data_IF_392207765572
#
_entry.id   IF_392207765572
#
_cell.length_a   1.000
_cell.length_b   1.000
_cell.length_c   1.000
_cell.angle_alpha   90.00
_cell.angle_beta   90.00
_cell.angle_gamma   90.00
#
_symmetry.space_group_name_H-M   'P 1'
#
loop_
_entity.id
_entity.type
_entity.pdbx_description
1 polymer ?
#
# COMPACT_ATOMS: atom_id res chain seq x y z
N UNK A 1 30.81 -8.67 -2.42
CA UNK A 1 29.80 -9.22 -3.11
C UNK A 1 28.35 -8.65 -2.45
N UNK A 2 28.02 -7.85 -3.10
CA UNK A 2 25.97 -6.88 -2.88
C UNK A 2 25.22 -8.92 -2.99
N UNK A 3 25.02 -9.09 -1.81
CA UNK A 3 23.82 -10.68 -1.72
C UNK A 3 22.76 -10.28 -2.38
N UNK A 4 22.85 -11.20 -3.85
CA UNK A 4 21.64 -11.05 -4.73
C UNK A 4 20.60 -10.99 -3.58
N UNK A 5 19.30 -10.26 -3.90
CA UNK A 5 18.08 -10.19 -3.64
C UNK A 5 17.42 -11.33 -3.37
N UNK A 6 16.91 -11.78 -2.54
CA UNK A 6 16.34 -13.30 -2.62
C UNK A 6 15.18 -13.29 -4.07
N UNK A 7 15.08 -14.41 -4.97
CA UNK A 7 14.71 -14.53 -6.42
C UNK A 7 13.42 -14.12 -6.21
N UNK A 8 12.55 -13.40 -7.38
CA UNK A 8 11.03 -13.30 -7.91
C UNK A 8 10.38 -14.41 -7.35
N UNK A 9 9.30 -14.44 -6.52
CA UNK A 9 8.50 -15.36 -5.87
C UNK A 9 8.21 -16.10 -7.21
N UNK A 10 8.08 -16.31 -8.10
CA UNK A 10 7.64 -17.04 -9.29
C UNK A 10 8.55 -18.26 -10.15
N UNK A 11 9.74 -17.30 -9.48
CA UNK A 11 11.26 -18.26 -9.83
C UNK A 11 11.54 -19.38 -8.68
N UNK A 12 11.14 -19.29 -7.62
CA UNK A 12 11.08 -20.13 -6.64
C UNK A 12 10.51 -21.58 -7.09
N UNK A 13 11.12 -22.42 -6.65
CA UNK A 13 10.71 -23.69 -6.92
C UNK A 13 9.54 -23.81 -5.60
N UNK A 14 8.57 -24.83 -6.10
CA UNK A 14 6.94 -25.42 -5.51
C UNK A 14 7.65 -25.56 -3.71
N UNK A 15 8.63 -26.25 -3.83
CA UNK A 15 9.03 -26.13 -2.18
C UNK A 15 9.45 -25.00 -1.40
N UNK A 16 10.19 -24.28 -2.02
CA UNK A 16 11.04 -23.15 -1.63
C UNK A 16 9.49 -21.57 -1.87
N UNK A 17 8.64 -22.20 -2.19
CA UNK A 17 7.65 -21.10 -1.95
C UNK A 17 6.43 -21.78 -1.30
N UNK A 18 6.58 -22.85 -0.89
CA UNK A 18 6.03 -23.34 0.85
C UNK A 18 6.86 -22.78 1.72
N UNK A 19 8.34 -22.88 1.49
CA UNK A 19 8.89 -22.93 2.76
C UNK A 19 9.17 -20.95 3.25
N UNK A 20 9.09 -20.30 2.03
CA UNK A 20 8.82 -18.71 2.21
C UNK A 20 7.54 -18.26 2.69
N UNK A 21 6.23 -19.14 2.44
CA UNK A 21 4.99 -19.03 3.40
C UNK A 21 5.02 -18.65 4.58
N UNK A 22 5.62 -20.08 5.15
CA UNK A 22 6.20 -20.36 6.70
C UNK A 22 6.94 -19.40 7.03
N UNK A 23 8.17 -19.04 6.50
CA UNK A 23 9.16 -18.34 6.81
C UNK A 23 10.66 -18.74 6.71
N UNK A 24 11.90 -18.59 5.76
CA UNK A 24 12.19 -19.73 5.45
C UNK A 24 13.76 -18.57 5.58
N UNK A 25 14.97 -19.30 6.00
CA UNK A 25 16.46 -18.36 5.60
C UNK A 25 16.74 -19.25 3.57
N UNK A 26 17.12 -18.26 3.03
CA UNK A 26 17.17 -18.06 1.72
C UNK A 26 18.61 -19.24 2.05
N UNK A 27 18.61 -20.28 1.20
CA UNK A 27 20.25 -21.19 1.36
C UNK A 27 21.35 -20.32 0.21
N UNK A 28 20.68 -19.52 -0.78
CA UNK A 28 21.54 -18.64 -1.67
C UNK A 28 22.21 -17.37 -0.87
N UNK A 29 21.31 -16.79 -0.24
CA UNK A 29 22.21 -15.66 0.36
C UNK A 29 21.95 -15.43 1.86
N UNK A 30 21.49 -16.42 2.81
CA UNK A 30 21.17 -16.45 3.88
C UNK A 30 19.97 -15.50 4.33
N UNK A 31 19.58 -14.65 3.17
CA UNK A 31 18.71 -13.09 3.92
C UNK A 31 17.16 -14.49 4.47
N UNK A 32 16.85 -13.69 5.27
CA UNK A 32 15.15 -14.34 6.15
C UNK A 32 14.42 -13.70 4.68
N UNK A 33 13.39 -14.82 4.17
CA UNK A 33 12.50 -14.71 2.92
C UNK A 33 11.20 -15.09 3.65
N UNK A 34 9.90 -14.18 3.60
CA UNK A 34 8.75 -14.64 3.78
C UNK A 34 8.16 -13.54 3.27
N UNK A 35 6.58 -14.77 2.72
CA UNK A 35 5.70 -13.77 2.21
C UNK A 35 4.81 -13.37 3.95
N UNK A 36 4.23 -12.10 3.44
CA UNK A 36 3.44 -11.61 4.28
C UNK A 36 2.32 -11.26 3.85
N UNK A 37 1.01 -11.74 4.97
CA UNK A 37 -0.51 -11.11 4.75
C UNK A 37 -0.38 -10.20 5.89
N UNK A 38 -0.51 -8.97 4.77
CA UNK A 38 -0.83 -7.73 5.55
C UNK A 38 -2.18 -7.26 5.27
N UNK A 39 -2.88 -6.77 6.15
CA UNK A 39 -3.90 -6.13 5.88
C UNK A 39 -4.27 -4.73 5.77
N UNK A 40 -5.07 -4.41 5.25
CA UNK A 40 -5.87 -3.44 4.64
C UNK A 40 -6.40 -2.82 6.39
N UNK A 41 -5.57 -1.73 6.72
CA UNK A 41 -5.69 -1.16 8.10
C UNK A 41 -5.88 -0.03 7.96
N UNK A 42 -5.69 0.56 9.57
CA UNK A 42 -6.54 2.02 9.56
C UNK A 42 -5.00 3.22 9.27
N UNK A 43 -4.10 2.66 9.26
CA UNK A 43 -2.92 3.79 8.86
C UNK A 43 -3.04 4.22 7.45
N UNK A 44 -3.17 2.73 6.45
CA UNK A 44 -3.37 2.70 4.99
C UNK A 44 -4.71 3.92 5.21
N UNK A 45 -5.75 3.20 5.74
CA UNK A 45 -6.97 4.24 5.11
C UNK A 45 -6.90 5.56 5.48
N UNK A 46 -6.31 6.39 6.30
CA UNK A 46 -6.15 7.32 7.04
C UNK A 46 -4.75 8.38 5.98
N UNK A 47 -3.90 7.39 5.41
CA UNK A 47 -3.27 7.97 4.14
C UNK A 47 -4.30 7.96 2.83
N UNK A 48 -5.05 7.34 2.80
CA UNK A 48 -5.56 7.20 1.36
C UNK A 48 -6.70 8.51 1.73
N UNK A 49 -7.07 8.64 2.83
CA UNK A 49 -8.25 9.78 3.52
C UNK A 49 -7.75 11.16 3.32
N UNK A 50 -6.30 11.24 3.41
CA UNK A 50 -5.09 12.55 3.43
C UNK A 50 -4.80 12.76 1.78
N UNK A 51 -4.96 12.22 1.15
CA UNK A 51 -4.48 12.02 -0.48
C UNK A 51 -5.56 12.61 -0.74
N UNK A 52 -6.93 12.11 -0.46
CA UNK A 52 -8.50 12.39 -1.36
C UNK A 52 -8.36 14.26 -1.20
N UNK A 53 -8.42 14.32 0.42
CA UNK A 53 -7.95 16.02 0.72
C UNK A 53 -6.84 16.81 -0.07
N UNK A 54 -5.59 16.39 0.11
CA UNK A 54 -4.98 17.18 -1.18
C UNK A 54 -5.32 17.43 -2.43
N UNK A 55 -6.03 15.98 -3.50
CA UNK A 55 -6.18 16.32 -4.41
C UNK A 55 -7.67 17.12 -4.56
N UNK A 56 -8.46 17.49 -3.70
CA UNK A 56 -9.31 18.49 -3.48
C UNK A 56 -9.27 19.79 -3.15
N UNK A 57 -8.02 19.88 -2.43
CA UNK A 57 -7.19 21.19 -2.53
C UNK A 57 -6.25 21.90 -3.60
N UNK A 58 -5.62 20.67 -4.26
CA UNK A 58 -4.69 21.06 -5.00
C UNK A 58 -5.03 20.57 -6.23
N UNK A 59 -5.85 19.64 -6.86
CA UNK A 59 -5.87 19.43 -8.01
C UNK A 59 -6.54 17.78 -7.94
N UNK A 60 -6.78 16.91 -8.72
CA UNK A 60 -7.49 14.97 -9.10
C UNK A 60 -6.10 14.39 -9.54
N UNK A 61 -5.42 15.53 -10.45
CA UNK A 61 -4.26 14.78 -11.21
C UNK A 61 -2.63 14.65 -10.28
N UNK A 62 -2.89 15.36 -9.21
CA UNK A 62 -1.31 16.31 -9.01
C UNK A 62 -0.50 14.76 -8.22
N UNK A 63 0.60 14.02 -7.99
CA UNK A 63 1.17 13.96 -7.08
C UNK A 63 1.59 14.23 -5.82
N UNK A 64 1.41 13.80 -4.74
CA UNK A 64 1.94 14.24 -3.46
C UNK A 64 2.85 13.55 -3.01
N UNK A 65 4.03 14.21 -2.14
CA UNK A 65 5.45 13.63 -1.59
C UNK A 65 5.04 13.22 -0.28
N UNK A 66 5.35 12.29 0.43
CA UNK A 66 5.03 11.98 2.26
C UNK A 66 4.78 13.73 3.10
N UNK A 67 6.20 14.76 2.55
CA UNK A 67 6.47 15.60 3.56
C UNK A 67 5.09 16.63 3.23
N UNK A 68 4.28 16.37 1.90
CA UNK A 68 3.13 17.35 2.03
C UNK A 68 1.94 16.81 2.50
N UNK A 69 1.90 15.57 2.72
CA UNK A 69 1.04 15.38 3.54
C UNK A 69 1.01 14.98 4.99
N UNK A 70 2.33 15.27 5.52
CA UNK A 70 2.74 14.84 6.86
C UNK A 70 3.79 16.27 7.06
N UNK A 71 3.19 16.91 7.27
CA UNK A 71 4.14 18.44 7.12
C UNK A 71 4.54 18.65 8.80
N UNK A 72 3.80 18.41 9.61
CA UNK A 72 4.55 18.87 10.86
C UNK A 72 4.94 16.76 11.90
N UNK A 73 4.44 15.93 11.06
CA UNK A 73 4.38 14.84 11.97
C UNK A 73 5.85 14.22 10.79
N UNK A 74 6.74 14.07 11.63
CA UNK A 74 8.31 13.65 10.82
C UNK A 74 7.59 12.04 10.51
N UNK A 75 6.58 11.62 10.73
CA UNK A 75 6.08 10.07 10.22
C UNK A 75 5.86 9.99 9.17
N UNK A 76 6.99 9.03 8.66
CA UNK A 76 6.55 8.71 7.28
C UNK A 76 5.61 7.93 6.81
N UNK A 77 5.00 8.20 5.61
CA UNK A 77 3.81 7.73 5.26
C UNK A 77 3.67 5.64 4.82
N UNK A 78 4.92 5.27 5.55
CA UNK A 78 5.21 3.98 5.25
C UNK A 78 4.51 2.69 5.08
N UNK A 79 3.33 2.81 5.82
CA UNK A 79 2.35 1.95 5.56
C UNK A 79 1.27 2.28 4.46
N UNK A 80 0.75 3.05 4.24
CA UNK A 80 0.87 4.37 2.95
C UNK A 80 0.91 3.83 2.08
N UNK A 81 2.21 3.52 1.47
CA UNK A 81 2.63 2.98 0.16
C UNK A 81 2.50 1.31 0.12
N UNK A 82 1.71 1.02 0.74
CA UNK A 82 0.95 -0.37 0.78
C UNK A 82 -0.12 -0.39 -0.23
N UNK A 83 -0.49 0.84 -0.11
CA UNK A 83 -2.45 0.50 -0.67
C UNK A 83 -2.01 0.07 -2.37
N UNK A 84 -1.03 0.41 -2.75
CA UNK A 84 -0.45 0.40 -4.03
C UNK A 84 -1.01 -1.09 -4.49
N UNK A 85 -0.71 -1.69 -3.41
CA UNK A 85 -0.81 -3.32 -3.86
C UNK A 85 -2.24 -3.79 -3.75
N UNK A 86 -3.26 -2.94 -3.37
CA UNK A 86 -4.37 -3.01 -3.65
C UNK A 86 -5.11 -2.27 -5.18
N UNK A 87 -4.26 -1.58 -5.72
CA UNK A 87 -3.93 -0.76 -7.32
C UNK A 87 -4.68 0.58 -6.44
N UNK A 88 -4.87 1.08 -4.65
CA UNK A 88 -5.65 2.35 -4.71
C UNK A 88 -4.61 3.84 -5.09
N UNK A 89 -3.28 3.53 -4.95
CA UNK A 89 -2.40 4.45 -5.61
C UNK A 89 -1.73 4.29 -6.55
N UNK A 90 -1.31 5.02 -7.35
CA UNK A 90 0.13 5.11 -8.19
C UNK A 90 1.30 5.94 -7.11
N UNK A 91 2.12 5.23 -7.69
CA UNK A 91 3.84 5.75 -6.66
C UNK A 91 4.82 6.12 -8.13
N UNK A 92 4.80 7.67 -8.08
CA UNK A 92 5.59 7.64 -9.00
C UNK A 92 7.40 7.32 -8.78
N UNK A 93 7.65 7.15 -10.15
CA UNK A 93 9.24 6.45 -9.93
C UNK A 93 9.99 6.95 -11.21
N UNK A 94 11.30 7.21 -10.82
CA UNK A 94 12.17 7.44 -11.72
C UNK A 94 11.72 7.37 -13.53
N UNK A 95 10.77 6.94 -13.79
CA UNK A 95 10.45 7.21 -14.94
C UNK A 95 9.19 8.31 -15.48
N UNK A 96 8.62 8.39 -14.39
CA UNK A 96 7.51 9.41 -14.34
C UNK A 96 7.74 10.88 -15.25
N UNK A 97 7.13 10.56 -16.60
CA UNK A 97 6.97 12.14 -17.16
C UNK A 97 6.40 13.53 -16.85
N UNK A 98 5.53 12.71 -15.62
CA UNK A 98 4.48 14.12 -14.99
C UNK A 98 5.61 15.22 -14.13
N UNK A 99 7.23 14.93 -14.53
CA UNK A 99 8.12 15.79 -13.55
C UNK A 99 7.70 15.10 -11.55
N UNK A 100 6.82 14.49 -11.12
CA UNK A 100 6.46 14.08 -9.60
C UNK A 100 7.77 13.39 -9.21
N UNK A 101 8.20 13.97 -8.37
CA UNK A 101 9.38 13.51 -7.31
C UNK A 101 9.46 11.87 -7.11
N UNK A 102 10.18 10.84 -7.18
CA UNK A 102 10.18 9.33 -6.84
C UNK A 102 9.69 9.39 -5.64
N UNK A 103 8.68 8.27 -5.59
CA UNK A 103 7.99 8.37 -4.02
C UNK A 103 6.89 9.04 -3.79
N UNK A 104 6.92 9.98 -4.84
CA UNK A 104 5.09 10.99 -4.63
C UNK A 104 4.40 10.03 -4.76
N UNK A 105 2.71 10.21 -4.18
CA UNK A 105 1.86 9.40 -4.09
C UNK A 105 0.21 10.14 -5.16
N UNK A 106 -0.23 9.44 -6.07
CA UNK A 106 -1.59 10.02 -6.56
C UNK A 106 -3.10 8.97 -6.53
N UNK A 107 -3.67 9.02 -5.96
CA UNK A 107 -5.13 8.44 -5.89
C UNK A 107 -5.37 7.76 -7.54
N UNK A 108 -5.53 6.56 -7.53
CA UNK A 108 -6.05 6.19 -7.83
C UNK A 108 -7.76 5.92 -8.30
N UNK A 109 -8.88 6.20 -9.35
CA UNK A 109 -10.02 5.89 -9.34
C UNK A 109 -10.64 4.84 -8.92
N UNK A 110 -9.93 3.87 -8.20
CA UNK A 110 -10.22 2.56 -7.58
C UNK A 110 -10.49 3.48 -6.00
N UNK A 111 -8.60 4.29 -5.79
CA UNK A 111 -8.26 4.44 -4.11
C UNK A 111 -9.77 5.41 -4.03
N UNK A 112 -9.83 6.25 -5.11
CA UNK A 112 -10.72 7.39 -4.75
C UNK A 112 -12.37 6.77 -4.29
N UNK A 113 -13.07 6.19 -5.45
CA UNK A 113 -14.49 5.61 -5.08
C UNK A 113 -13.81 4.18 -3.50
N UNK A 114 -12.93 3.82 -3.08
CA UNK A 114 -12.89 3.34 -1.93
C UNK A 114 -12.52 4.20 -0.42
N UNK A 115 -12.14 5.66 -1.08
CA UNK A 115 -12.38 6.56 0.65
C UNK A 115 -13.30 6.93 0.60
N UNK A 116 -14.39 6.88 -0.87
CA UNK A 116 -15.45 7.49 -0.56
C UNK A 116 -17.14 6.47 0.13
N UNK A 117 -15.78 5.42 0.93
CA UNK A 117 -17.03 4.21 0.87
C UNK A 117 -18.09 3.68 -0.47
N UNK A 118 -17.87 3.47 -1.47
CA UNK A 118 -18.64 3.25 -2.80
C UNK A 118 -17.79 2.00 -3.49
N UNK A 119 -16.80 1.82 -2.66
CA UNK A 119 -15.64 0.26 -3.10
C UNK A 119 -15.45 -0.59 -2.58
N UNK A 120 -15.43 -1.71 -2.41
CA UNK A 120 -15.15 -2.87 -1.85
C UNK A 120 -13.81 -3.50 -2.25
N UNK A 121 -13.11 -3.77 -1.33
CA UNK A 121 -11.40 -4.49 -1.41
C UNK A 121 -11.29 -5.60 -1.10
N UNK A 122 -10.84 -6.68 -1.18
CA UNK A 122 -9.81 -7.41 -0.32
C UNK A 122 -9.21 -7.10 1.19
N UNK A 123 -9.42 -7.57 2.15
CA UNK A 123 -9.23 -6.77 3.41
C UNK A 123 -7.71 -7.74 3.49
N UNK A 124 -7.11 -7.86 2.79
CA UNK A 124 -5.04 -7.98 2.86
C UNK A 124 -5.14 -8.87 1.32
N UNK A 125 -3.48 -8.14 1.57
CA UNK A 125 -2.61 -8.49 0.74
C UNK A 125 -1.66 -9.58 0.59
N UNK A 126 -0.97 -10.42 0.18
CA UNK A 126 0.09 -11.17 0.24
C UNK A 126 1.38 -10.65 -0.41
N UNK A 127 1.87 -10.26 0.02
CA UNK A 127 3.31 -9.30 -0.24
C UNK A 127 4.66 -10.44 0.15
N UNK A 128 4.95 -10.22 -1.10
CA UNK A 128 6.73 -10.79 -0.70
C UNK A 128 8.12 -10.20 -1.57
N UNK A 129 8.67 -9.93 -1.05
CA UNK A 129 9.94 -8.95 -1.37
C UNK A 129 9.21 -7.65 -2.24
N UNK A 130 7.96 -6.92 -1.83
CA UNK A 130 7.72 -5.53 -2.05
C UNK A 130 6.44 -6.06 -3.51
N UNK A 131 6.40 -7.32 -3.51
CA UNK A 131 5.82 -7.52 -4.99
C UNK A 131 4.47 -8.15 -4.49
N UNK A 132 2.73 -8.08 -4.42
CA UNK A 132 2.00 -8.78 -5.00
C UNK A 132 2.02 -9.93 -5.22
N UNK A 133 1.69 -11.11 -4.62
CA UNK A 133 1.21 -11.98 -4.85
C UNK A 133 -0.10 -12.60 -5.14
N UNK A 134 -1.05 -12.15 -4.08
CA UNK A 134 -2.15 -12.56 -4.66
C UNK A 134 -3.16 -11.36 -3.31
N UNK A 135 -4.31 -10.95 -3.87
CA UNK A 135 -5.14 -10.26 -2.72
C UNK A 135 -6.29 -11.64 -2.57
N UNK A 136 -6.74 -11.59 -0.90
CA UNK A 136 -7.06 -12.37 -0.44
C UNK A 136 -8.12 -12.25 -0.23
N UNK A 137 -9.26 -12.56 -1.17
CA UNK A 137 -10.60 -12.53 -1.62
C UNK A 137 -11.51 -12.97 -0.66
N UNK A 138 -11.08 -13.58 -0.08
CA UNK A 138 -11.97 -14.20 1.53
C UNK A 138 -12.68 -13.26 1.89
N UNK A 139 -12.28 -12.02 2.28
CA UNK A 139 -13.27 -11.12 3.43
C UNK A 139 -13.13 -9.79 1.93
N UNK A 140 -13.99 -8.95 1.84
CA UNK A 140 -14.29 -8.01 1.17
C UNK A 140 -14.53 -7.08 2.45
N UNK A 141 -13.73 -5.53 2.32
CA UNK A 141 -14.23 -4.29 3.40
C UNK A 141 -14.34 -3.18 2.48
N UNK A 142 -14.88 -1.98 2.64
CA UNK A 142 -15.07 -0.79 3.07
C UNK A 142 -13.97 -0.05 3.23
N UNK A 143 -13.81 1.03 3.47
CA UNK A 143 -13.10 2.28 3.92
C UNK A 143 -13.21 2.24 5.50
N UNK A 144 -15.21 2.13 6.07
CA UNK A 144 -15.15 2.34 7.11
C UNK A 144 -14.47 0.68 8.36
N UNK A 145 -14.45 -0.30 7.69
CA UNK A 145 -13.94 -1.69 8.17
C UNK A 145 -12.50 -1.28 8.10
N UNK A 146 -11.81 -0.88 7.11
CA UNK A 146 -10.21 -0.88 7.42
C UNK A 146 -10.08 0.26 8.53
N UNK A 147 -10.48 1.76 8.78
CA UNK A 147 -10.42 2.28 10.24
C UNK A 147 -10.66 1.78 10.78
N UNK A 148 -11.69 1.09 11.52
CA UNK A 148 -11.88 0.12 12.68
C UNK A 148 -12.51 0.71 13.71
N UNK A 149 -13.15 0.14 14.52
CA UNK A 149 -14.05 0.30 15.90
C UNK A 149 -13.24 1.92 16.45
N UNK A 150 -12.34 1.63 16.40
CA UNK A 150 -11.72 3.18 17.19
C UNK A 150 -11.48 4.60 16.04
N UNK A 151 -11.95 4.51 15.35
CA UNK A 151 -11.89 5.99 14.71
C UNK A 151 -13.57 6.14 13.93
N UNK A 152 -13.65 7.40 13.70
CA UNK A 152 -14.56 7.94 12.83
C UNK A 152 -14.34 8.33 11.48
N UNK A 153 -15.23 7.56 10.87
CA UNK A 153 -15.04 8.01 9.60
C UNK A 153 -15.46 9.19 9.06
N UNK A 154 -16.29 9.74 9.75
CA UNK A 154 -17.37 10.94 9.40
C UNK A 154 -16.85 12.01 9.83
N UNK A 155 -16.31 11.69 10.89
CA UNK A 155 -15.39 12.58 11.64
C UNK A 155 -14.06 13.24 10.48
N UNK A 156 -13.28 12.28 10.49
CA UNK A 156 -12.26 12.12 9.10
C UNK A 156 -12.55 12.23 7.62
N UNK A 157 -14.07 12.70 7.28
CA UNK A 157 -14.46 13.13 5.93
C UNK A 157 -15.14 14.53 6.38
N UNK A 158 -15.63 14.75 7.00
CA UNK A 158 -15.82 16.65 7.56
C UNK A 158 -14.91 17.36 7.20
N UNK A 159 -13.73 17.44 7.35
CA UNK A 159 -11.96 17.86 7.07
C UNK A 159 -11.89 17.82 5.66
N UNK A 160 -12.90 17.46 4.92
CA UNK A 160 -12.37 16.74 3.11
C UNK A 160 -13.20 17.64 2.49
#
# INVERSE_FOLDING_TARGET
MKKKSPYPFKELSPEMQDAVRKGVYCPHCGQFAKAYCRPMGSQIAKFLIRLLRAHKLYGDDRFFTSRELYPKDNKSATDGVLARHWGLIEVADATNTMGAPAGAYKLTDKGRRFVQGVEYIASHAIIYNNELLKLDGRKLIDIRDAIGKKGNYDELMREV
#
